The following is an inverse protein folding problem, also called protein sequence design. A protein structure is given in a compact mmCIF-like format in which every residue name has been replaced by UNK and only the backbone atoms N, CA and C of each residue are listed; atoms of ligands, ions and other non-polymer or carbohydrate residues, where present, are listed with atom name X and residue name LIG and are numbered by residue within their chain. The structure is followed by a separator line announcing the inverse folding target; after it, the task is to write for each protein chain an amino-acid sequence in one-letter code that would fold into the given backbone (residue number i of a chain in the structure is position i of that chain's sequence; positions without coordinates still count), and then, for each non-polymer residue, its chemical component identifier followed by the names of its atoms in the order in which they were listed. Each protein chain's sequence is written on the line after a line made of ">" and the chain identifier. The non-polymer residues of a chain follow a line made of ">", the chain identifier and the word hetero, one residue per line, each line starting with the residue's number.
data_IF_336457690176
#
_entry.id   IF_336457690176
#
_cell.length_a   1.000
_cell.length_b   1.000
_cell.length_c   1.000
_cell.angle_alpha   90.00
_cell.angle_beta   90.00
_cell.angle_gamma   90.00
#
_symmetry.space_group_name_H-M   'P 1'
#
loop_
_entity.id
_entity.type
_entity.pdbx_description
1 polymer ?
#
# COMPACT_ATOMS: atom_id res chain seq x y z
N UNK A 1 -3.12 -22.58 -23.38
CA UNK A 1 -2.95 -22.81 -22.05
C UNK A 1 -1.70 -23.20 -21.72
N UNK A 2 -0.62 -23.72 -22.67
CA UNK A 2 0.77 -24.24 -22.14
C UNK A 2 1.34 -23.03 -21.50
N UNK A 3 0.87 -21.39 -21.45
CA UNK A 3 1.63 -20.39 -21.28
C UNK A 3 1.79 -19.99 -19.87
N UNK A 4 0.58 -20.46 -19.15
CA UNK A 4 0.30 -19.96 -17.91
C UNK A 4 1.13 -21.31 -17.06
N UNK A 5 0.58 -22.76 -17.39
CA UNK A 5 1.80 -23.27 -16.38
C UNK A 5 3.25 -23.49 -16.55
N UNK A 6 3.60 -22.80 -18.06
CA UNK A 6 5.32 -22.34 -17.75
C UNK A 6 6.03 -20.99 -17.14
N UNK A 7 4.72 -19.82 -17.25
CA UNK A 7 5.07 -19.09 -16.19
C UNK A 7 5.18 -19.68 -14.95
N UNK A 8 4.02 -20.42 -14.47
CA UNK A 8 4.27 -20.85 -13.47
C UNK A 8 4.85 -21.81 -12.85
N UNK A 9 5.70 -22.42 -13.29
CA UNK A 9 7.18 -23.66 -13.65
C UNK A 9 8.40 -21.98 -13.55
N UNK A 10 8.42 -20.89 -14.28
CA UNK A 10 9.17 -20.24 -14.94
C UNK A 10 9.33 -19.20 -12.93
N UNK A 11 8.44 -19.05 -11.94
CA UNK A 11 7.79 -18.36 -10.77
C UNK A 11 9.18 -19.50 -10.12
N UNK A 12 8.42 -20.38 -9.73
CA UNK A 12 9.14 -21.89 -9.00
C UNK A 12 10.53 -21.46 -9.21
N UNK A 13 10.72 -21.61 -10.31
CA UNK A 13 12.02 -21.70 -10.76
C UNK A 13 13.15 -20.64 -10.64
N UNK A 14 12.24 -19.67 -10.09
CA UNK A 14 13.27 -18.02 -10.48
C UNK A 14 13.58 -17.70 -11.53
N UNK A 15 13.35 -18.06 -12.60
CA UNK A 15 13.44 -17.62 -14.00
C UNK A 15 13.15 -16.52 -14.16
N UNK A 16 12.55 -15.87 -13.87
CA UNK A 16 11.80 -15.11 -14.17
C UNK A 16 12.54 -13.25 -14.29
N UNK A 17 13.05 -12.80 -15.13
CA UNK A 17 13.82 -11.51 -15.13
C UNK A 17 13.01 -10.56 -13.94
N UNK A 18 13.65 -10.39 -12.71
CA UNK A 18 12.79 -9.67 -11.95
C UNK A 18 12.83 -7.98 -12.57
N UNK A 19 11.80 -7.59 -11.78
CA UNK A 19 11.27 -6.22 -11.80
C UNK A 19 12.40 -5.03 -11.15
N UNK A 20 12.56 -4.18 -11.93
CA UNK A 20 13.31 -3.19 -11.14
C UNK A 20 11.63 -2.12 -10.54
N UNK A 21 12.33 -1.69 -9.22
CA UNK A 21 11.50 -0.68 -8.99
C UNK A 21 10.77 0.47 -9.94
N UNK A 22 9.19 0.75 -9.70
CA UNK A 22 9.26 1.69 -10.76
C UNK A 22 9.60 3.57 -9.71
N UNK A 23 10.33 3.46 -9.03
CA UNK A 23 10.34 4.31 -8.56
C UNK A 23 11.70 5.20 -9.30
N UNK A 24 11.99 6.54 -8.64
CA UNK A 24 13.47 7.61 -9.49
C UNK A 24 14.50 6.52 -9.42
N UNK A 25 15.09 6.37 -8.30
CA UNK A 25 15.84 5.65 -8.03
C UNK A 25 15.52 3.31 -8.00
N UNK A 26 16.08 3.12 -8.95
CA UNK A 26 15.88 1.78 -9.67
C UNK A 26 16.10 0.60 -8.75
N UNK A 27 15.68 0.03 -7.57
CA UNK A 27 16.49 -0.85 -6.77
C UNK A 27 16.10 -2.74 -7.57
N UNK A 28 16.37 -3.41 -7.31
CA UNK A 28 15.91 -4.60 -7.44
C UNK A 28 15.44 -5.23 -6.70
N UNK A 29 14.26 -5.81 -6.68
CA UNK A 29 13.25 -6.28 -5.60
C UNK A 29 13.53 -7.97 -5.23
N UNK A 30 13.81 -7.94 -4.52
CA UNK A 30 14.30 -9.67 -3.89
C UNK A 30 12.15 -9.70 -3.69
N UNK A 31 12.02 -11.32 -4.12
CA UNK A 31 9.93 -12.12 -3.68
C UNK A 31 10.08 -11.53 -2.41
N UNK A 32 10.96 -11.46 -1.37
CA UNK A 32 10.22 -11.52 -0.08
C UNK A 32 10.12 -10.25 0.17
N UNK A 33 10.27 -8.71 -0.73
CA UNK A 33 9.91 -7.77 -0.32
C UNK A 33 8.40 -7.82 -1.00
N UNK A 34 8.39 -8.03 -2.40
CA UNK A 34 7.25 -8.16 -2.83
C UNK A 34 6.13 -9.19 -1.82
N UNK A 35 6.40 -9.89 -1.36
CA UNK A 35 5.33 -10.25 -0.20
C UNK A 35 5.33 -9.44 1.06
N UNK A 36 6.20 -8.72 1.37
CA UNK A 36 5.95 -7.79 2.58
C UNK A 36 5.29 -6.62 2.04
N UNK A 37 5.73 -5.94 0.49
CA UNK A 37 4.75 -5.24 0.12
C UNK A 37 2.99 -5.37 0.15
N UNK A 38 2.69 -6.74 -0.49
CA UNK A 38 1.66 -7.56 -1.41
C UNK A 38 0.99 -8.20 -0.21
N UNK A 39 1.04 -9.14 0.59
CA UNK A 39 0.97 -10.01 1.70
C UNK A 39 -1.03 -9.20 2.26
N UNK A 40 -1.03 -7.86 2.48
CA UNK A 40 -1.84 -7.49 2.88
C UNK A 40 -3.11 -7.62 1.99
N UNK A 41 -4.29 -8.51 2.09
CA UNK A 41 -5.00 -8.34 0.78
C UNK A 41 -6.29 -8.25 1.26
N UNK A 42 -7.54 -7.57 0.43
CA UNK A 42 -8.58 -8.23 1.11
C UNK A 42 -8.81 -9.37 0.34
N UNK A 43 -9.49 -10.65 1.96
CA UNK A 43 -9.77 -12.17 1.15
C UNK A 43 -11.23 -12.21 0.95
N UNK A 44 -11.75 -13.11 0.17
CA UNK A 44 -13.17 -13.13 -0.42
C UNK A 44 -13.78 -13.71 0.97
N UNK A 45 -15.26 -12.70 0.80
CA UNK A 45 -15.99 -13.23 1.98
C UNK A 45 -15.65 -13.14 3.54
N UNK A 46 -14.40 -11.87 3.66
CA UNK A 46 -14.22 -10.97 5.02
C UNK A 46 -14.22 -9.61 5.12
N UNK A 47 -14.77 -9.16 5.87
CA UNK A 47 -14.85 -7.42 5.46
C UNK A 47 -13.72 -6.90 6.29
N UNK A 48 -12.37 -7.46 6.59
CA UNK A 48 -11.35 -7.24 6.90
C UNK A 48 -10.27 -7.34 6.30
N UNK A 49 -9.51 -6.72 6.13
CA UNK A 49 -8.26 -6.97 5.53
C UNK A 49 -7.23 -7.79 5.97
N UNK A 50 -6.62 -8.64 5.39
CA UNK A 50 -5.61 -9.99 5.75
C UNK A 50 -4.57 -9.76 5.55
N UNK A 51 -3.64 -9.77 6.53
CA UNK A 51 -2.18 -9.76 6.08
C UNK A 51 -1.44 -11.47 6.62
N UNK A 52 -1.05 -11.65 5.43
CA UNK A 52 -0.93 -13.09 5.39
C UNK A 52 0.68 -13.75 5.64
N UNK A 53 1.47 -12.13 6.22
CA UNK A 53 3.12 -12.18 6.11
C UNK A 53 3.44 -12.03 7.56
N UNK A 54 3.53 -13.00 8.52
CA UNK A 54 3.50 -12.67 10.33
C UNK A 54 4.98 -11.86 10.72
N UNK A 55 5.42 -11.15 9.61
CA UNK A 55 6.92 -10.51 9.78
C UNK A 55 6.84 -9.04 9.70
N UNK A 56 5.35 -8.44 8.83
CA UNK A 56 4.92 -7.48 8.00
C UNK A 56 4.62 -6.41 9.73
N UNK A 57 4.00 -6.66 10.24
CA UNK A 57 3.78 -5.73 11.68
C UNK A 57 5.47 -5.04 12.25
N UNK A 58 6.62 -5.77 11.46
CA UNK A 58 7.79 -5.63 12.01
C UNK A 58 8.94 -4.44 11.28
N UNK A 59 8.11 -4.36 10.04
CA UNK A 59 8.78 -3.50 8.82
C UNK A 59 7.96 -2.25 8.44
N UNK A 60 8.50 -0.79 8.81
CA UNK A 60 8.25 0.03 8.11
C UNK A 60 8.06 -0.02 6.69
N UNK A 61 7.59 -0.76 5.97
CA UNK A 61 7.33 -1.22 4.13
C UNK A 61 6.18 -0.50 3.60
N UNK A 62 6.22 0.24 2.94
CA UNK A 62 4.45 0.77 2.06
C UNK A 62 4.54 1.10 0.79
N UNK A 63 3.57 0.37 0.20
CA UNK A 63 3.64 0.52 -1.60
C UNK A 63 2.98 2.30 -1.74
N UNK A 64 3.72 2.56 -2.78
CA UNK A 64 3.02 4.09 -3.29
C UNK A 64 2.78 3.54 -4.50
N UNK A 65 1.67 4.65 -4.88
CA UNK A 65 1.01 4.45 -6.09
C UNK A 65 0.20 5.73 -6.85
N UNK A 66 0.57 5.93 -7.83
CA UNK A 66 -0.15 7.30 -8.46
C UNK A 66 -1.50 7.40 -8.56
N UNK A 67 -2.28 9.02 -8.50
CA UNK A 67 -3.56 8.77 -9.38
C UNK A 67 -3.66 8.45 -9.99
N UNK A 68 -4.98 7.74 -10.71
CA UNK A 68 -4.98 6.57 -11.72
C UNK A 68 -5.95 7.77 -12.36
N UNK A 69 -6.67 9.33 -11.95
CA UNK A 69 -6.88 9.97 -12.67
C UNK A 69 -6.36 11.36 -12.98
N UNK A 70 -6.08 12.76 -13.88
CA UNK A 70 -5.13 13.81 -13.48
C UNK A 70 -6.05 14.74 -12.46
N UNK A 71 -7.05 14.35 -11.84
CA UNK A 71 -7.65 15.22 -11.06
C UNK A 71 -8.08 14.38 -9.61
N UNK A 72 -7.66 13.39 -9.63
CA UNK A 72 -7.61 12.53 -8.40
C UNK A 72 -6.47 12.29 -7.50
N UNK A 73 -6.78 11.21 -6.42
CA UNK A 73 -5.59 11.06 -5.78
C UNK A 73 -5.11 10.00 -5.51
N UNK A 74 -4.08 9.00 -5.44
CA UNK A 74 -3.28 7.55 -5.02
C UNK A 74 -3.40 7.66 -3.10
N UNK A 75 -3.99 7.20 -2.50
CA UNK A 75 -3.50 6.68 -1.45
C UNK A 75 -3.20 5.39 -0.58
N UNK A 76 -1.98 4.72 -0.82
CA UNK A 76 -1.61 3.71 -0.36
C UNK A 76 -1.83 4.09 1.53
N UNK A 77 -2.20 2.60 1.71
CA UNK A 77 -2.18 2.59 3.43
C UNK A 77 -1.48 1.66 4.42
N UNK A 78 -0.82 1.55 5.38
CA UNK A 78 -0.50 0.04 5.83
C UNK A 78 -0.81 0.21 7.53
N UNK A 79 -1.69 -0.63 8.16
CA UNK A 79 -2.23 -0.60 9.77
C UNK A 79 -1.19 -1.46 10.35
N UNK A 80 -0.63 -0.87 11.11
CA UNK A 80 0.12 -1.44 12.30
C UNK A 80 -0.32 -1.51 13.52
N UNK A 81 0.39 -2.21 14.65
CA UNK A 81 -0.29 -2.81 15.71
C UNK A 81 -0.27 -1.12 16.63
N UNK A 82 0.55 -0.19 16.27
CA UNK A 82 0.95 1.27 17.16
C UNK A 82 0.97 2.48 16.36
N UNK A 83 0.68 2.21 14.96
CA UNK A 83 0.97 3.43 13.87
C UNK A 83 0.06 3.34 12.71
N UNK A 84 -0.10 4.06 12.02
CA UNK A 84 -1.11 4.16 10.70
C UNK A 84 0.31 4.52 9.77
N UNK A 85 0.83 4.11 8.31
CA UNK A 85 1.54 4.22 7.29
C UNK A 85 0.70 4.99 6.46
N UNK A 86 0.44 6.26 5.63
CA UNK A 86 0.00 6.79 4.69
C UNK A 86 0.49 7.23 3.56
N UNK A 87 0.45 6.74 2.29
CA UNK A 87 1.04 7.32 0.82
C UNK A 87 0.17 7.66 0.24
N UNK A 88 -0.44 9.30 0.16
CA UNK A 88 -0.69 10.34 -0.33
C UNK A 88 -0.30 10.55 -1.96
N UNK A 89 -0.66 10.63 -2.41
CA UNK A 89 -0.19 10.95 -3.84
C UNK A 89 -1.30 11.80 -5.00
N UNK A 90 -0.92 12.70 -5.52
CA UNK A 90 -1.52 13.73 -6.25
C UNK A 90 -0.97 13.67 -8.16
N UNK A 91 -1.00 14.55 -8.88
CA UNK A 91 -0.61 15.04 -9.68
C UNK A 91 -0.20 16.28 -9.76
N UNK A 92 0.64 16.69 -9.70
CA UNK A 92 1.55 18.58 -9.41
C UNK A 92 0.74 19.27 -10.81
N UNK A 93 0.60 18.69 -11.48
CA UNK A 93 0.04 19.66 -12.68
C UNK A 93 -1.61 20.12 -12.54
N UNK A 94 -2.33 19.66 -11.78
CA UNK A 94 -3.96 20.00 -11.04
C UNK A 94 -3.57 20.61 -10.13
N UNK A 95 -4.23 21.88 -10.73
CA UNK A 95 -4.35 23.26 -9.03
C UNK A 95 -5.39 22.29 -8.44
N UNK A 96 -6.13 21.90 -8.90
CA UNK A 96 -7.39 21.31 -7.87
C UNK A 96 -7.46 19.78 -6.30
N UNK A 97 -5.57 19.51 -6.72
CA UNK A 97 -5.34 18.08 -6.29
C UNK A 97 -4.25 18.67 -5.41
N UNK A 98 -4.46 18.22 -3.73
CA UNK A 98 -2.50 18.67 -3.66
C UNK A 98 -2.50 17.30 -2.14
N UNK A 99 -1.48 16.53 -2.80
CA UNK A 99 -1.32 15.41 -2.30
C UNK A 99 -0.69 15.92 -0.30
N UNK A 100 -0.51 16.91 0.21
CA UNK A 100 -0.07 17.73 0.98
C UNK A 100 -0.99 18.21 2.05
N UNK A 101 -2.14 18.64 1.30
CA UNK A 101 -3.32 19.52 1.87
C UNK A 101 -4.21 17.51 2.11
N UNK A 102 -4.19 16.94 1.18
CA UNK A 102 -4.92 15.56 1.79
C UNK A 102 -3.95 15.24 2.87
N UNK A 103 -3.11 14.80 2.71
CA UNK A 103 -1.98 14.53 4.28
C UNK A 103 -3.06 14.86 5.41
N UNK A 104 -2.83 16.09 5.48
CA UNK A 104 -2.85 16.81 6.63
C UNK A 104 -4.95 16.86 6.87
N UNK A 105 -5.36 16.33 6.35
CA UNK A 105 -6.88 16.30 6.15
C UNK A 105 -7.37 14.79 6.67
N UNK A 106 -6.45 13.90 5.93
CA UNK A 106 -6.12 12.72 6.77
C UNK A 106 -6.13 12.62 7.89
N UNK A 107 -5.15 13.18 8.54
CA UNK A 107 -4.32 13.02 9.86
C UNK A 107 -5.39 14.08 11.05
N UNK A 108 -6.14 14.85 10.45
CA UNK A 108 -6.82 15.46 11.28
C UNK A 108 -8.28 14.77 11.38
N UNK A 109 -8.49 13.83 10.43
CA UNK A 109 -9.98 13.34 10.37
C UNK A 109 -9.53 12.46 11.41
N UNK A 110 -8.40 11.68 11.38
CA UNK A 110 -8.05 10.29 12.18
C UNK A 110 -7.69 10.85 13.96
N UNK A 111 -7.83 12.13 14.00
CA UNK A 111 -7.24 12.44 15.65
C UNK A 111 -8.88 13.38 15.70
N UNK A 112 -9.86 13.57 14.98
CA UNK A 112 -11.11 14.05 14.91
C UNK A 112 -11.81 12.51 15.47
N UNK A 113 -11.74 11.59 14.81
CA UNK A 113 -12.31 10.33 15.33
C UNK A 113 -12.01 9.63 16.56
N UNK A 114 -10.92 10.19 16.79
CA UNK A 114 -10.25 9.51 18.03
C UNK A 114 -10.51 9.95 19.12
N UNK A 115 -10.79 11.53 19.20
CA UNK A 115 -11.23 12.50 20.04
C UNK A 115 -12.70 11.90 20.33
N UNK A 116 -13.78 11.88 19.09
CA UNK A 116 -14.93 11.33 19.91
C UNK A 116 -15.20 9.63 20.37
N UNK A 117 -13.98 8.71 19.74
CA UNK A 117 -14.70 7.79 20.39
C UNK A 117 -14.03 7.58 22.12
N UNK A 118 -12.94 8.35 22.38
CA UNK A 118 -12.39 8.95 24.01
C UNK A 118 -13.26 9.29 24.75
N UNK A 119 -13.91 10.64 23.56
CA UNK A 119 -14.94 10.78 24.56
C UNK A 119 -16.73 10.71 24.78
N UNK A 120 -16.89 9.70 24.40
CA UNK A 120 -17.77 8.41 23.96
C UNK A 120 -17.70 7.36 25.11
N UNK A 121 -16.86 7.40 25.77
CA UNK A 121 -16.86 6.17 26.47
C UNK A 121 -17.38 6.78 27.56
N UNK A 122 -18.35 7.40 28.04
CA UNK A 122 -18.89 7.98 29.76
C UNK A 122 -20.51 7.01 29.58
#
# INVERSE_FOLDING_TARGET
>A
MGDVEEVKRKEECKEIERELSTGREKTRMCMEQYDRILSTHRAPNREEDVTTSPTLPRFDCYLCYGAVVNDGYGCAYNIQEDHLIFAPTAFKSCAKTSAAKFKEAIRSSLHDMATLLEGGQR
#
